data_IF_987110639091
#
_entry.id   IF_987110639091
#
_cell.length_a   1.000
_cell.length_b   1.000
_cell.length_c   1.000
_cell.angle_alpha   90.00
_cell.angle_beta   90.00
_cell.angle_gamma   90.00
#
_symmetry.space_group_name_H-M   'P 1'
#
loop_
_entity.id
_entity.type
_entity.pdbx_description
1 polymer ?
#
# COMPACT_ATOMS: atom_id res chain seq x y z
N UNK A 1 17.32 -0.31 -12.70
CA UNK A 1 16.48 1.20 -12.21
C UNK A 1 16.13 2.29 -12.93
N UNK A 2 15.30 1.83 -13.44
CA UNK A 2 14.10 3.04 -14.68
C UNK A 2 14.16 4.27 -13.95
N UNK A 3 14.28 5.57 -14.30
CA UNK A 3 13.96 6.91 -13.70
C UNK A 3 12.87 7.40 -14.19
N UNK A 4 12.03 7.77 -13.48
CA UNK A 4 10.46 8.58 -13.93
C UNK A 4 10.12 8.53 -15.27
N UNK A 5 8.97 7.84 -15.36
CA UNK A 5 8.07 7.41 -16.25
C UNK A 5 6.84 6.30 -15.96
N UNK A 6 6.74 5.41 -15.13
CA UNK A 6 5.22 4.69 -14.49
C UNK A 6 4.19 5.61 -13.75
N UNK A 7 3.14 5.74 -14.09
CA UNK A 7 2.53 6.23 -13.55
C UNK A 7 1.99 4.38 -12.62
N UNK A 8 2.12 4.81 -11.59
CA UNK A 8 1.68 3.75 -10.13
C UNK A 8 -0.19 3.85 -10.13
N UNK A 9 -0.64 2.86 -10.58
CA UNK A 9 -2.07 2.48 -10.30
C UNK A 9 -2.50 1.98 -9.02
N UNK A 10 -3.09 1.98 -7.91
CA UNK A 10 -3.21 1.59 -6.48
C UNK A 10 -4.43 1.58 -6.23
N UNK A 11 -5.00 0.13 -5.43
CA UNK A 11 -6.50 0.53 -4.79
C UNK A 11 -6.33 1.40 -3.88
N UNK A 12 -7.44 2.18 -3.22
CA UNK A 12 -7.41 2.91 -2.22
C UNK A 12 -8.98 2.50 -1.79
N UNK A 13 -9.55 2.64 -0.31
CA UNK A 13 -10.69 2.41 0.06
C UNK A 13 -10.65 3.92 1.46
N UNK A 14 -9.94 4.69 1.14
CA UNK A 14 -9.84 5.81 2.69
C UNK A 14 -9.92 5.31 4.13
N UNK A 15 -10.53 6.19 4.70
CA UNK A 15 -10.69 6.09 5.99
C UNK A 15 -11.82 5.23 6.81
N UNK A 16 -12.21 4.29 5.62
CA UNK A 16 -13.45 2.93 5.87
C UNK A 16 -12.22 2.29 7.15
N UNK A 17 -13.53 1.71 8.29
CA UNK A 17 -13.28 1.04 9.21
C UNK A 17 -12.61 -0.69 8.72
N UNK A 18 -13.54 -0.65 7.45
CA UNK A 18 -13.46 -2.00 6.81
C UNK A 18 -13.08 -1.51 5.26
N UNK A 19 -11.86 -1.96 4.37
CA UNK A 19 -12.00 -2.05 3.00
C UNK A 19 -12.49 -2.71 2.46
N UNK A 20 -13.04 -4.16 2.75
CA UNK A 20 -13.47 -4.78 2.03
C UNK A 20 -15.03 -4.34 1.21
N UNK A 21 -14.82 -5.06 -0.16
CA UNK A 21 -16.61 -3.74 -1.15
C UNK A 21 -16.69 -2.38 -1.24
N UNK A 22 -15.31 -1.89 -0.35
CA UNK A 22 -15.12 -0.07 -1.20
C UNK A 22 -14.07 0.20 -1.58
N UNK A 23 -13.91 -0.92 -2.67
CA UNK A 23 -12.36 -0.42 -3.25
C UNK A 23 -12.50 0.54 -4.51
N UNK A 24 -11.42 1.59 -4.14
CA UNK A 24 -11.88 2.52 -5.54
C UNK A 24 -9.95 2.73 -6.27
N UNK A 25 -10.46 2.92 -7.39
CA UNK A 25 -8.83 2.82 -8.52
C UNK A 25 -8.40 4.71 -8.02
N UNK A 26 -6.85 4.33 -7.50
CA UNK A 26 -6.30 5.81 -7.74
C UNK A 26 -5.29 5.65 -8.49
N UNK A 27 -4.03 6.74 -8.95
CA UNK A 27 -3.31 6.59 -9.78
C UNK A 27 -2.59 7.63 -8.66
N UNK A 28 -1.08 7.08 -8.13
CA UNK A 28 0.40 7.85 -7.31
C UNK A 28 0.70 8.76 -8.23
N UNK A 29 0.19 9.87 -7.08
CA UNK A 29 0.97 11.18 -7.90
C UNK A 29 1.41 11.75 -6.90
N UNK A 30 2.11 12.75 -7.27
CA UNK A 30 2.97 13.70 -6.27
C UNK A 30 4.50 13.90 -6.44
N UNK A 31 4.96 14.58 -5.29
CA UNK A 31 6.53 14.62 -5.39
C UNK A 31 6.89 13.41 -4.44
N UNK A 32 7.83 12.90 -4.81
CA UNK A 32 8.27 11.78 -3.75
C UNK A 32 9.57 12.11 -2.65
N UNK A 33 9.69 11.84 -1.61
CA UNK A 33 11.04 11.92 -0.80
C UNK A 33 12.20 11.32 -1.18
N UNK A 34 13.30 12.32 -1.21
CA UNK A 34 14.94 11.29 -1.33
C UNK A 34 14.80 9.79 -0.92
N UNK A 35 15.09 9.01 -1.80
CA UNK A 35 15.22 8.37 -1.47
C UNK A 35 14.20 7.36 -1.34
N UNK A 36 12.66 7.50 -1.53
CA UNK A 36 11.57 6.39 -1.47
C UNK A 36 10.90 6.47 -3.34
N UNK A 37 10.29 5.50 -3.30
CA UNK A 37 9.57 5.31 -4.46
C UNK A 37 7.71 5.76 -4.35
N UNK A 38 7.16 5.38 -5.05
CA UNK A 38 5.33 4.91 -5.00
C UNK A 38 5.58 3.46 -4.77
N UNK A 39 4.63 2.90 -3.91
CA UNK A 39 4.07 1.27 -3.49
C UNK A 39 2.79 1.75 -3.45
N UNK A 40 2.30 0.61 -3.52
CA UNK A 40 1.09 0.63 -3.23
C UNK A 40 0.60 -0.39 -2.30
N UNK A 41 0.32 0.57 -0.94
CA UNK A 41 0.71 0.02 0.31
C UNK A 41 -0.93 -1.35 0.60
N UNK A 42 -0.63 -2.12 1.38
CA UNK A 42 -1.39 -2.62 2.27
C UNK A 42 -1.93 -2.74 3.76
N UNK A 43 -2.74 -2.45 4.33
CA UNK A 43 -2.09 -1.97 5.84
C UNK A 43 -3.25 -3.75 6.64
N UNK A 44 -2.96 -3.99 7.21
CA UNK A 44 -3.66 -4.83 8.27
C UNK A 44 -3.19 -4.71 9.45
N UNK A 45 -4.75 -4.88 10.12
CA UNK A 45 -4.23 -5.03 11.73
C UNK A 45 -3.66 -6.50 12.72
N UNK A 46 -3.24 -6.14 13.88
CA UNK A 46 -2.79 -7.59 14.35
C UNK A 46 -3.90 -8.57 14.40
N UNK A 47 -4.90 -8.10 14.04
CA UNK A 47 -5.87 -9.84 14.01
C UNK A 47 -6.04 -10.23 12.52
N UNK A 48 -5.15 -9.40 11.77
CA UNK A 48 -4.88 -9.36 10.07
C UNK A 48 -6.00 -9.07 8.98
N UNK A 49 -7.17 -8.30 9.98
CA UNK A 49 -8.17 -7.63 9.43
C UNK A 49 -7.34 -6.43 8.66
N UNK A 50 -8.31 -6.27 7.53
CA UNK A 50 -7.51 -5.11 6.15
C UNK A 50 -8.62 -3.65 6.83
N UNK A 51 -7.23 -2.98 6.99
CA UNK A 51 -7.41 -1.88 7.65
C UNK A 51 -7.97 -0.62 6.53
N UNK A 52 -6.85 -0.44 6.30
CA UNK A 52 -6.61 0.11 4.17
C UNK A 52 -6.00 -0.44 3.38
N UNK A 53 -5.86 0.39 2.28
CA UNK A 53 -4.35 0.17 1.21
C UNK A 53 -5.04 1.80 0.85
N UNK A 54 -3.64 1.98 -0.27
CA UNK A 54 -3.31 3.11 -0.23
C UNK A 54 -2.00 3.26 -1.57
N UNK A 55 -2.07 4.51 -2.32
CA UNK A 55 -0.70 4.63 -2.60
C UNK A 55 0.45 5.25 -1.28
N UNK A 56 1.72 4.80 -0.90
CA UNK A 56 2.25 5.28 0.13
C UNK A 56 3.82 5.70 -0.46
N UNK A 57 4.72 6.47 0.15
CA UNK A 57 5.88 7.03 -0.27
C UNK A 57 6.58 5.49 0.63
N UNK A 58 7.78 4.72 -0.03
CA UNK A 58 8.40 3.69 1.00
C UNK A 58 9.46 3.27 -0.16
N UNK A 59 10.97 2.97 0.75
CA UNK A 59 12.05 2.66 0.03
C UNK A 59 12.37 1.44 -0.54
N UNK A 60 11.70 0.69 0.10
CA UNK A 60 11.03 -0.96 -0.78
C UNK A 60 10.12 -1.99 -1.14
N UNK A 61 10.23 -2.42 -1.21
CA UNK A 61 8.64 -3.39 -1.88
C UNK A 61 9.08 -4.62 -0.71
N UNK A 62 8.13 -5.03 0.14
CA UNK A 62 7.98 -5.97 1.17
C UNK A 62 6.69 -5.75 1.92
N UNK A 63 6.93 -6.92 2.83
CA UNK A 63 5.71 -6.79 3.97
C UNK A 63 7.07 -6.29 5.50
N UNK A 64 6.23 -5.52 6.10
CA UNK A 64 7.35 -4.94 8.02
C UNK A 64 6.02 -5.44 8.78
N UNK A 65 6.35 -5.99 9.62
CA UNK A 65 5.68 -5.90 10.44
C UNK A 65 6.08 -4.82 12.09
N UNK A 66 4.81 -4.47 12.19
CA UNK A 66 5.22 -3.36 13.65
C UNK A 66 5.72 -3.85 14.49
N UNK A 67 6.03 -2.91 15.16
CA UNK A 67 6.60 -1.60 15.37
C UNK A 67 7.71 -1.00 14.19
N UNK A 68 8.44 -1.94 13.42
CA UNK A 68 9.08 -1.46 12.73
C UNK A 68 8.99 -1.10 11.14
N UNK A 69 9.36 0.34 10.85
CA UNK A 69 8.44 1.14 10.07
C UNK A 69 7.62 2.36 10.50
N UNK A 70 7.24 2.34 12.03
CA UNK A 70 6.53 3.37 12.21
C UNK A 70 5.22 2.98 12.69
N UNK A 71 4.70 1.81 12.61
CA UNK A 71 3.53 1.05 12.89
C UNK A 71 3.36 0.68 13.47
N UNK A 72 1.69 0.29 14.55
CA UNK A 72 1.55 0.11 15.82
C UNK A 72 2.06 -1.17 15.77
N UNK A 73 2.13 -1.60 16.95
CA UNK A 73 2.51 -3.00 17.14
C UNK A 73 1.56 -4.21 16.90
N UNK A 74 2.42 -4.98 15.92
CA UNK A 74 1.45 -6.22 15.63
C UNK A 74 0.61 -6.35 14.20
N UNK A 75 0.62 -4.79 13.45
CA UNK A 75 0.55 -4.41 12.04
C UNK A 75 1.50 -4.65 11.27
N UNK A 76 0.70 -5.78 10.27
CA UNK A 76 1.36 -5.89 8.78
C UNK A 76 1.12 -5.18 8.00
N UNK A 77 2.30 -4.55 7.19
CA UNK A 77 2.01 -3.83 6.49
C UNK A 77 2.75 -4.12 4.70
N UNK A 78 2.33 -4.09 3.91
CA UNK A 78 3.05 -4.78 2.64
C UNK A 78 2.80 -3.78 1.64
N UNK A 79 4.19 -3.54 0.59
CA UNK A 79 4.42 -2.70 -0.22
C UNK A 79 4.76 -3.44 -0.99
N UNK A 80 4.10 -3.46 -2.64
CA UNK A 80 4.08 -3.80 -4.14
C UNK A 80 4.40 -2.77 -4.71
N UNK A 81 5.16 -2.81 -6.55
CA UNK A 81 5.32 -1.99 -7.12
C UNK A 81 4.80 -1.99 -8.47
N UNK A 82 3.49 -2.75 -8.53
CA UNK A 82 3.22 -3.03 -10.17
C UNK A 82 1.22 -2.24 -9.73
N UNK A 83 0.68 -2.13 -11.13
CA UNK A 83 -0.54 -1.68 -11.07
C UNK A 83 -1.73 -2.52 -9.86
N UNK A 84 -2.29 -2.49 -9.04
CA UNK A 84 -3.04 -2.22 -8.52
C UNK A 84 -3.01 -3.79 -7.51
N UNK A 85 -1.78 -4.01 -7.08
CA UNK A 85 -1.23 -5.20 -6.03
C UNK A 85 -1.37 -5.28 -5.24
N UNK A 86 -2.00 -4.52 -4.28
CA UNK A 86 -2.74 -4.36 -2.90
C UNK A 86 -4.09 -4.45 -2.97
N UNK A 87 -4.51 -5.15 -3.94
CA UNK A 87 -5.81 -6.21 -3.81
C UNK A 87 -5.96 -7.09 -2.66
N UNK A 88 -5.11 -7.46 -2.23
CA UNK A 88 -4.96 -8.63 -1.83
C UNK A 88 -5.00 -9.72 -2.17
N UNK A 89 -5.90 -11.00 -1.48
CA UNK A 89 -5.75 -12.32 -2.30
C UNK A 89 -7.15 -11.95 -3.43
N UNK A 90 -8.05 -11.03 -2.22
CA UNK A 90 -9.33 -10.60 -2.68
C UNK A 90 -9.50 -10.66 -3.99
N UNK A 91 -8.62 -9.90 -4.97
CA UNK A 91 -8.63 -9.40 -6.33
C UNK A 91 -7.49 -9.75 -7.15
N UNK A 92 -6.78 -10.52 -6.42
CA UNK A 92 -5.88 -11.32 -7.17
C UNK A 92 -5.93 -12.49 -8.31
N UNK A 93 -6.63 -12.03 -9.10
CA UNK A 93 -6.82 -12.71 -10.40
C UNK A 93 -7.98 -12.33 -11.20
#
# INVERSE_FOLDING_TARGET
MRRYGFTLRCYHCGDAVECEGMWHEMTCEGDVQPGNSWYCGEYRDQNNVLQTVNCSEWNAAGCVTGPEGGFPDGWDVCFCDWDFCNAGDEKSR
#
